data_IF_547767897217
#
_entry.id   IF_547767897217
#
_cell.length_a   1.000
_cell.length_b   1.000
_cell.length_c   1.000
_cell.angle_alpha   90.00
_cell.angle_beta   90.00
_cell.angle_gamma   90.00
#
_symmetry.space_group_name_H-M   'P 1'
#
loop_
_entity.id
_entity.type
_entity.pdbx_description
1 polymer ?
#
# COMPACT_ATOMS: atom_id res chain seq x y z
N UNK A 1 76.05 7.18 23.74
CA UNK A 1 75.26 7.88 22.90
C UNK A 1 74.35 6.97 22.17
N UNK A 2 74.01 5.85 22.41
CA UNK A 2 73.53 5.23 21.63
C UNK A 2 71.86 4.68 22.17
N UNK A 3 71.40 5.28 22.85
CA UNK A 3 70.38 4.63 23.59
C UNK A 3 68.88 5.34 23.22
N UNK A 4 69.09 6.71 22.17
CA UNK A 4 68.01 7.19 22.00
C UNK A 4 67.29 6.96 20.50
N UNK A 5 68.01 5.89 19.93
CA UNK A 5 67.72 5.58 18.82
C UNK A 5 66.29 4.83 18.47
N UNK A 6 66.20 3.78 19.94
CA UNK A 6 65.29 2.68 19.52
C UNK A 6 63.76 2.75 19.86
N UNK A 7 63.75 4.03 20.43
CA UNK A 7 62.24 4.37 21.21
C UNK A 7 61.77 5.21 19.66
N UNK A 8 61.63 5.64 19.21
CA UNK A 8 61.20 6.03 17.80
C UNK A 8 60.38 5.52 17.07
N UNK A 9 60.93 3.91 16.69
CA UNK A 9 60.38 3.23 15.83
C UNK A 9 59.10 2.94 16.15
N UNK A 10 58.93 2.82 17.61
CA UNK A 10 57.90 1.69 18.28
C UNK A 10 56.53 2.26 18.03
N UNK A 11 56.67 3.87 17.40
CA UNK A 11 55.40 4.70 17.74
C UNK A 11 54.48 4.82 16.51
N UNK A 12 55.41 4.61 15.16
CA UNK A 12 54.44 4.25 13.82
C UNK A 12 54.21 3.36 13.14
N UNK A 13 53.98 2.02 14.24
CA UNK A 13 53.19 0.79 13.72
C UNK A 13 51.64 0.62 13.79
N UNK A 14 51.06 1.96 15.14
CA UNK A 14 49.68 1.68 15.50
C UNK A 14 48.74 2.55 14.76
N UNK A 15 49.74 3.09 14.31
CA UNK A 15 48.50 3.88 13.16
C UNK A 15 47.39 2.80 11.92
N UNK A 16 47.50 1.99 11.78
CA UNK A 16 47.44 1.86 10.35
C UNK A 16 46.14 0.98 9.96
N UNK A 17 45.82 0.35 11.07
CA UNK A 17 44.91 -0.51 11.37
C UNK A 17 43.29 -0.94 11.52
N UNK A 18 42.88 0.74 11.37
CA UNK A 18 41.80 1.94 11.48
C UNK A 18 40.60 1.93 10.13
N UNK A 19 41.44 1.72 9.22
CA UNK A 19 41.15 2.02 7.68
C UNK A 19 40.43 1.04 6.58
N UNK A 20 39.96 -0.26 7.72
CA UNK A 20 39.45 -1.86 6.76
C UNK A 20 38.22 -1.92 7.48
N UNK A 21 37.51 -1.16 8.32
CA UNK A 21 36.16 -1.94 8.59
C UNK A 21 35.12 -1.30 7.18
N UNK A 22 34.82 -2.22 6.79
CA UNK A 22 33.79 -2.03 5.71
C UNK A 22 32.71 -1.46 5.95
N UNK A 23 32.57 0.00 5.10
CA UNK A 23 31.35 0.65 5.83
C UNK A 23 29.90 -0.10 5.40
N UNK A 24 30.00 -0.85 6.70
CA UNK A 24 28.33 -1.87 6.22
C UNK A 24 27.44 -0.41 6.08
N UNK A 25 27.39 -0.40 4.50
CA UNK A 25 26.37 0.32 4.04
C UNK A 25 25.13 -0.35 4.32
N UNK A 26 24.40 -0.01 5.49
CA UNK A 26 23.07 -0.27 6.12
C UNK A 26 21.83 -0.13 4.99
N UNK A 27 21.46 -1.06 4.30
CA UNK A 27 20.62 -1.21 3.17
C UNK A 27 19.38 -0.86 3.77
N UNK A 28 19.51 0.88 3.99
CA UNK A 28 17.69 0.78 4.55
C UNK A 28 16.65 0.40 3.92
N UNK A 29 15.82 -0.24 4.23
CA UNK A 29 15.03 -1.13 3.72
C UNK A 29 13.83 -0.20 3.09
N UNK A 30 13.84 1.26 3.19
CA UNK A 30 13.46 2.04 2.70
C UNK A 30 13.32 2.11 0.71
N UNK A 31 14.38 1.68 0.10
CA UNK A 31 14.64 1.63 -1.10
C UNK A 31 14.22 0.69 -1.76
N UNK A 32 14.06 -0.86 -0.85
CA UNK A 32 13.51 -1.94 -1.78
C UNK A 32 11.61 -1.25 -1.44
N UNK A 33 11.45 -0.83 -0.31
CA UNK A 33 9.69 -0.60 -0.36
C UNK A 33 9.34 0.39 -1.71
N UNK A 34 10.54 1.32 -1.58
CA UNK A 34 10.18 2.20 -2.99
C UNK A 34 9.68 1.45 -3.84
N UNK A 35 11.18 0.85 -4.42
CA UNK A 35 11.09 -0.34 -5.81
C UNK A 35 9.40 -1.32 -5.43
N UNK A 36 9.43 -1.66 -4.74
CA UNK A 36 8.09 -2.66 -4.76
C UNK A 36 6.84 -1.88 -5.15
N UNK A 37 6.44 -0.53 -4.52
CA UNK A 37 5.50 0.12 -4.63
C UNK A 37 5.85 0.92 -5.74
N UNK A 38 6.20 0.88 -6.94
CA UNK A 38 6.52 1.13 -7.78
C UNK A 38 6.85 0.42 -9.43
N UNK A 39 6.54 -0.75 -8.81
CA UNK A 39 6.72 -2.15 -9.54
C UNK A 39 5.72 -2.62 -9.83
N UNK A 40 4.94 -2.58 -8.42
CA UNK A 40 3.63 -3.77 -7.95
C UNK A 40 2.16 -2.57 -8.02
N UNK A 41 1.48 -3.27 -8.16
CA UNK A 41 0.07 -2.69 -7.74
C UNK A 41 -0.37 -3.88 -5.94
N UNK A 42 -0.01 -2.74 -5.13
CA UNK A 42 -0.26 -3.64 -3.86
C UNK A 42 -0.96 -3.58 -3.34
N UNK A 43 -2.11 -4.26 -2.92
CA UNK A 43 -3.35 -4.33 -2.47
C UNK A 43 -3.26 -4.73 -0.92
N UNK A 44 -3.28 -3.40 0.36
CA UNK A 44 -2.79 -4.01 1.48
C UNK A 44 -3.77 -4.59 2.41
N UNK A 45 -3.40 -5.07 3.46
CA UNK A 45 -4.36 -6.03 4.63
C UNK A 45 -3.47 -5.61 5.99
N UNK A 46 -4.40 -6.09 6.77
CA UNK A 46 -3.74 -6.37 8.38
C UNK A 46 -4.04 -7.44 8.89
N UNK A 47 -2.97 -8.04 9.51
CA UNK A 47 -3.02 -9.28 10.62
C UNK A 47 -3.65 -9.76 11.12
N UNK A 48 -4.64 -8.27 12.61
CA UNK A 48 -5.34 -8.19 13.50
C UNK A 48 -6.63 -8.53 12.50
N UNK A 49 -6.77 -8.70 11.38
CA UNK A 49 -8.22 -9.21 10.60
C UNK A 49 -8.04 -10.16 9.40
N UNK A 50 -8.30 -11.24 9.84
CA UNK A 50 -7.62 -12.45 8.86
C UNK A 50 -8.35 -12.43 7.70
N UNK A 51 -9.78 -11.42 7.81
CA UNK A 51 -10.57 -11.73 6.51
C UNK A 51 -10.12 -10.56 5.53
N UNK A 52 -9.80 -9.65 5.92
CA UNK A 52 -9.03 -8.54 5.32
C UNK A 52 -8.17 -9.02 4.55
N UNK A 53 -7.42 -10.29 4.79
CA UNK A 53 -6.15 -10.62 4.28
C UNK A 53 -6.86 -11.95 3.25
N UNK A 54 -8.33 -12.45 3.59
CA UNK A 54 -8.87 -13.72 2.46
C UNK A 54 -9.49 -12.37 1.64
N UNK A 55 -10.32 -11.70 1.40
CA UNK A 55 -10.72 -10.31 0.31
C UNK A 55 -9.73 -9.62 -0.15
N UNK A 56 -8.06 -9.12 -0.08
CA UNK A 56 -7.48 -9.06 -0.45
C UNK A 56 -6.65 -9.97 -1.58
N UNK A 57 -6.35 -11.31 -1.30
CA UNK A 57 -6.03 -12.34 -2.01
C UNK A 57 -7.06 -12.94 -3.29
N UNK A 58 -8.41 -12.47 -3.09
CA UNK A 58 -9.21 -12.78 -4.49
C UNK A 58 -8.97 -11.77 -5.30
N UNK A 59 -9.12 -10.29 -4.70
CA UNK A 59 -9.16 -8.89 -4.99
C UNK A 59 -7.38 -9.13 -6.47
N UNK A 60 -6.29 -9.84 -5.71
CA UNK A 60 -5.00 -9.87 -6.17
C UNK A 60 -5.39 -11.06 -7.08
N UNK A 61 -6.05 -12.04 -6.71
CA UNK A 61 -6.07 -12.89 -8.00
C UNK A 61 -6.83 -12.29 -9.17
N UNK A 62 -8.01 -11.73 -8.96
CA UNK A 62 -8.89 -11.04 -10.40
C UNK A 62 -7.76 -10.16 -11.41
N UNK A 63 -7.10 -9.26 -10.20
CA UNK A 63 -5.89 -8.57 -11.34
C UNK A 63 -5.41 -8.97 -11.78
N UNK A 64 -4.39 -10.51 -11.30
CA UNK A 64 -3.63 -11.31 -12.18
C UNK A 64 -3.98 -11.85 -13.76
N UNK A 65 -6.10 -11.94 -13.16
CA UNK A 65 -6.58 -12.71 -14.50
C UNK A 65 -6.67 -11.48 -15.56
N UNK A 66 -7.03 -10.35 -14.54
CA UNK A 66 -7.58 -9.15 -15.56
C UNK A 66 -6.95 -8.07 -16.11
N UNK A 67 -6.15 -7.99 -15.41
CA UNK A 67 -4.45 -6.89 -15.07
C UNK A 67 -3.17 -7.18 -15.06
N UNK A 68 -2.63 -7.90 -15.87
CA UNK A 68 -1.36 -8.54 -15.40
C UNK A 68 -0.58 -7.97 -15.20
N UNK A 69 -0.64 -7.06 -16.32
CA UNK A 69 0.40 -5.77 -16.31
C UNK A 69 0.48 -5.49 -14.71
N UNK A 70 -0.85 -4.96 -13.92
CA UNK A 70 -0.48 -4.65 -12.62
C UNK A 70 0.44 -5.27 -11.69
N UNK A 71 0.86 -6.45 -12.16
CA UNK A 71 1.77 -7.38 -11.73
C UNK A 71 1.26 -7.35 -9.74
N UNK A 72 -0.06 -7.25 -9.71
CA UNK A 72 -1.16 -6.70 -7.82
C UNK A 72 -0.08 -8.16 -7.05
N UNK A 73 -0.11 -7.81 -6.06
CA UNK A 73 0.51 -8.40 -4.66
C UNK A 73 0.03 -8.03 -3.25
N UNK A 74 -0.73 -8.51 -2.55
CA UNK A 74 -0.93 -8.32 -1.07
C UNK A 74 0.27 -8.31 -0.65
N UNK A 75 -0.08 -7.09 0.33
CA UNK A 75 0.81 -6.10 1.25
C UNK A 75 0.08 -6.51 2.30
N UNK A 76 0.68 -7.49 3.82
CA UNK A 76 0.22 -7.47 4.91
C UNK A 76 1.24 -6.50 6.17
N UNK A 77 -0.09 -5.41 6.44
CA UNK A 77 0.66 -4.80 7.34
C UNK A 77 0.15 -5.00 9.09
N UNK A 78 0.78 -4.52 10.17
CA UNK A 78 0.42 -5.38 11.18
C UNK A 78 -0.85 -4.93 11.82
N UNK A 79 -1.60 -3.76 11.89
CA UNK A 79 -2.75 -3.68 12.34
C UNK A 79 -3.09 -2.45 11.42
N UNK A 80 -4.96 -2.09 11.73
CA UNK A 80 -5.59 -1.27 10.80
C UNK A 80 -4.57 0.14 11.10
N UNK A 81 -4.36 0.63 12.18
CA UNK A 81 -3.87 1.95 11.74
C UNK A 81 -2.29 2.23 11.21
N UNK A 82 -1.49 1.32 10.83
CA UNK A 82 -0.42 1.14 9.89
C UNK A 82 -0.93 0.97 8.55
N UNK A 83 -2.00 0.71 8.35
CA UNK A 83 -2.85 0.65 6.68
C UNK A 83 -3.13 1.91 6.31
N UNK A 84 -4.00 2.40 7.54
CA UNK A 84 -4.20 4.16 7.50
C UNK A 84 -3.07 5.08 7.47
N UNK A 85 -2.05 4.69 7.82
CA UNK A 85 -0.56 5.56 8.00
C UNK A 85 -0.32 5.54 6.76
N UNK A 86 -0.02 4.05 5.97
CA UNK A 86 0.47 4.42 4.28
C UNK A 86 -0.46 5.04 3.57
N UNK A 87 -1.71 4.97 3.52
CA UNK A 87 -2.58 5.09 2.56
C UNK A 87 -2.61 6.84 2.82
N UNK A 88 -3.08 7.26 3.90
CA UNK A 88 -2.57 8.73 4.16
C UNK A 88 -1.50 9.17 3.80
N UNK A 89 -0.33 8.94 3.79
CA UNK A 89 0.65 9.53 3.48
C UNK A 89 1.33 8.88 2.06
N UNK A 90 0.29 8.69 1.54
CA UNK A 90 0.49 8.02 -0.40
C UNK A 90 1.55 6.98 -0.34
N UNK A 91 2.17 6.09 0.88
CA UNK A 91 2.73 5.06 0.58
C UNK A 91 1.84 3.96 0.16
N UNK A 92 0.70 3.77 0.39
CA UNK A 92 -0.48 2.97 -0.32
C UNK A 92 -1.24 3.71 -1.35
N UNK A 93 -1.47 2.41 -2.09
CA UNK A 93 -3.02 3.12 -3.08
C UNK A 93 -3.93 2.68 -2.90
N UNK A 94 -3.88 1.29 -2.57
CA UNK A 94 -5.27 0.36 -2.23
C UNK A 94 -5.08 -0.63 -0.66
N UNK A 95 -5.94 -0.52 -0.34
CA UNK A 95 -6.55 -1.57 0.68
C UNK A 95 -7.44 -1.58 0.84
N UNK A 96 -7.63 -3.06 2.00
CA UNK A 96 -8.87 -3.85 1.61
C UNK A 96 -8.86 -3.48 3.82
N UNK A 97 -9.84 -3.07 4.27
CA UNK A 97 -10.60 -2.95 5.68
C UNK A 97 -11.93 -3.01 5.70
N UNK A 98 -11.58 -3.58 7.03
CA UNK A 98 -13.39 -3.43 7.93
C UNK A 98 -14.29 -1.89 7.45
N UNK A 99 -15.67 -2.74 7.56
CA UNK A 99 -16.15 -1.48 7.21
C UNK A 99 -15.82 -0.02 8.51
N UNK A 100 -15.91 -0.45 9.67
CA UNK A 100 -15.79 0.46 10.75
C UNK A 100 -14.43 0.65 10.72
N UNK A 101 -13.42 0.25 10.44
CA UNK A 101 -11.90 0.94 10.69
C UNK A 101 -12.19 1.65 9.17
N UNK A 102 -12.75 1.20 7.99
CA UNK A 102 -12.34 2.11 6.97
C UNK A 102 -12.98 3.60 7.13
N UNK A 103 -14.43 3.77 8.00
CA UNK A 103 -15.41 4.89 8.48
C UNK A 103 -14.76 5.61 9.06
N UNK A 104 -13.83 5.03 10.42
CA UNK A 104 -13.15 6.07 11.50
C UNK A 104 -11.99 6.37 10.79
N UNK A 105 -11.31 5.58 9.73
CA UNK A 105 -9.87 6.56 9.10
C UNK A 105 -10.75 7.31 8.56
N UNK A 106 -11.84 7.37 7.66
CA UNK A 106 -12.25 8.79 6.97
C UNK A 106 -12.37 9.86 7.59
N UNK A 107 -13.11 9.25 9.01
CA UNK A 107 -12.96 10.66 10.00
C UNK A 107 -12.51 10.98 10.83
N UNK A 108 -11.04 9.87 10.86
CA UNK A 108 -10.14 10.53 11.56
C UNK A 108 -10.14 10.43 13.16
N UNK A 109 -11.08 9.32 13.42
CA UNK A 109 -11.66 9.02 14.71
C UNK A 109 -10.96 7.66 15.17
N UNK A 110 -11.19 7.16 16.72
CA UNK A 110 -10.63 6.01 17.48
C UNK A 110 -9.01 5.90 16.76
N UNK A 111 -8.62 4.96 17.03
CA UNK A 111 -7.41 4.63 16.73
C UNK A 111 -6.30 5.95 15.30
N UNK A 112 -7.47 5.88 14.51
CA UNK A 112 -6.76 6.66 13.33
C UNK A 112 -6.37 8.42 13.77
N UNK A 113 -7.10 9.45 14.73
CA UNK A 113 -6.70 9.96 15.24
C UNK A 113 -5.81 10.73 15.04
N UNK A 114 -5.55 12.07 13.87
CA UNK A 114 -4.09 12.74 13.41
C UNK A 114 -3.68 12.41 12.47
N UNK A 115 -4.52 11.74 11.92
CA UNK A 115 -4.40 10.68 10.12
C UNK A 115 -5.24 12.53 10.04
N UNK A 116 -4.78 12.38 8.23
CA UNK A 116 -5.47 13.13 7.32
C UNK A 116 -7.39 12.72 7.17
N UNK A 117 -8.20 13.67 7.52
CA UNK A 117 -9.52 13.47 7.22
C UNK A 117 -9.74 13.68 5.69
N UNK A 118 -10.54 12.13 5.28
CA UNK A 118 -11.34 12.48 3.99
C UNK A 118 -10.68 12.24 2.53
N UNK A 119 -9.05 11.73 3.07
CA UNK A 119 -7.90 11.39 2.68
C UNK A 119 -7.70 9.66 1.61
N UNK A 120 -9.24 9.32 1.66
CA UNK A 120 -9.54 8.29 1.63
C UNK A 120 -10.97 8.10 0.26
N UNK A 121 -10.84 7.11 -0.48
CA UNK A 121 -12.09 7.04 -1.24
C UNK A 121 -12.49 5.54 -1.53
N UNK A 122 -13.76 5.30 -1.83
CA UNK A 122 -14.05 3.55 -1.56
C UNK A 122 -14.22 3.47 -3.15
N UNK A 123 -13.62 2.65 -3.22
CA UNK A 123 -13.80 1.81 -4.81
C UNK A 123 -14.75 0.29 -4.60
N UNK A 124 -15.08 -0.20 -3.64
CA UNK A 124 -16.29 -1.54 -3.50
C UNK A 124 -16.45 -1.99 -2.20
N UNK A 125 -17.43 -2.67 -1.84
CA UNK A 125 -17.66 -3.36 -0.77
C UNK A 125 -17.82 -4.45 -0.89
N UNK A 126 -17.98 -5.89 0.39
CA UNK A 126 -18.49 -6.95 0.37
C UNK A 126 -18.22 -7.62 1.42
N UNK A 127 -19.60 -8.10 2.48
CA UNK A 127 -19.73 -8.79 3.75
C UNK A 127 -19.15 -7.73 4.42
N UNK A 128 -19.24 -6.44 4.20
CA UNK A 128 -18.75 -5.46 5.62
C UNK A 128 -17.49 -5.21 5.46
N UNK A 129 -16.56 -5.66 4.53
CA UNK A 129 -15.02 -4.71 4.24
C UNK A 129 -15.72 -4.07 3.22
N UNK A 130 -13.91 -3.25 3.05
CA UNK A 130 -14.21 -2.15 1.81
C UNK A 130 -12.54 -1.99 1.45
N UNK A 131 -13.05 -2.17 -0.40
CA UNK A 131 -12.05 -1.60 -1.04
C UNK A 131 -11.98 -0.08 -1.17
N UNK A 132 -10.69 0.09 -0.52
CA UNK A 132 -10.31 1.50 -0.10
C UNK A 132 -9.24 2.18 -0.97
N UNK A 133 -8.64 3.38 -1.62
CA UNK A 133 -7.83 3.70 -2.39
C UNK A 133 -7.82 4.97 -1.72
N UNK A 134 -6.30 5.88 -1.63
CA UNK A 134 -6.08 6.93 -1.33
C UNK A 134 -6.51 7.93 -2.53
N UNK A 135 -6.96 9.03 -2.05
CA UNK A 135 -7.71 9.97 -3.08
C UNK A 135 -7.00 10.49 -4.08
N UNK A 136 -5.47 10.32 -3.87
CA UNK A 136 -4.23 10.51 -4.91
C UNK A 136 -4.37 9.69 -5.95
N UNK A 137 -4.54 8.17 -5.71
CA UNK A 137 -4.88 7.28 -6.69
C UNK A 137 -5.21 7.67 -8.17
N UNK A 138 -4.83 7.49 -9.62
CA UNK A 138 -5.12 8.16 -10.56
C UNK A 138 -6.49 7.18 -11.36
N UNK A 139 -6.98 8.09 -11.84
CA UNK A 139 -8.80 8.12 -12.10
C UNK A 139 -8.87 6.96 -12.75
N UNK A 140 -8.04 6.68 -13.97
CA UNK A 140 -7.73 5.85 -15.01
C UNK A 140 -7.74 4.84 -14.09
N UNK A 141 -6.80 4.60 -13.40
CA UNK A 141 -6.31 3.42 -12.95
C UNK A 141 -7.46 2.54 -11.66
N UNK A 142 -8.43 3.34 -10.95
CA UNK A 142 -9.63 3.49 -10.23
C UNK A 142 -10.32 2.82 -10.99
N UNK A 143 -10.77 3.28 -12.31
CA UNK A 143 -11.44 2.67 -13.24
C UNK A 143 -11.24 1.25 -13.74
N UNK A 144 -10.16 1.12 -14.13
CA UNK A 144 -9.48 -0.51 -14.36
C UNK A 144 -9.38 -1.15 -13.04
N UNK A 145 -9.27 -0.49 -12.06
CA UNK A 145 -9.99 -1.51 -10.97
C UNK A 145 -11.11 -1.73 -10.74
N UNK A 146 -11.99 -0.80 -10.90
CA UNK A 146 -13.65 -0.74 -11.11
C UNK A 146 -13.97 -1.88 -11.74
N UNK A 147 -13.57 -1.79 -12.62
CA UNK A 147 -14.17 -2.91 -13.86
C UNK A 147 -13.80 -4.55 -13.50
N UNK A 148 -12.54 -4.63 -12.92
CA UNK A 148 -12.09 -5.59 -12.66
C UNK A 148 -12.98 -6.39 -11.33
N UNK A 149 -13.24 -5.43 -10.13
CA UNK A 149 -13.82 -5.97 -9.35
C UNK A 149 -14.92 -6.01 -9.25
N UNK A 150 -16.06 -5.02 -10.15
CA UNK A 150 -17.16 -5.47 -10.45
C UNK A 150 -17.63 -6.67 -11.82
N UNK A 151 -17.19 -6.45 -12.33
CA UNK A 151 -17.37 -7.51 -14.01
C UNK A 151 -16.59 -8.89 -14.03
N UNK A 152 -16.49 -9.28 -13.15
CA UNK A 152 -15.83 -10.61 -13.07
C UNK A 152 -16.76 -11.20 -12.74
N UNK A 153 -17.62 -11.90 -14.39
CA UNK A 153 -18.73 -12.79 -14.41
C UNK A 153 -18.02 -14.16 -14.47
N UNK A 154 -17.17 -14.40 -14.26
CA UNK A 154 -16.44 -15.79 -14.61
C UNK A 154 -16.66 -16.58 -13.08
N UNK A 155 -17.71 -17.54 -13.13
CA UNK A 155 -17.89 -18.81 -12.51
C UNK A 155 -17.77 -18.27 -11.03
N UNK A 156 -17.41 -17.37 -10.18
CA UNK A 156 -17.34 -17.12 -8.84
C UNK A 156 -18.26 -16.18 -8.63
N UNK A 157 -19.00 -15.07 -9.59
CA UNK A 157 -19.44 -13.77 -9.55
C UNK A 157 -18.42 -12.90 -8.92
N UNK A 158 -19.28 -11.74 -8.35
CA UNK A 158 -18.51 -10.27 -8.65
C UNK A 158 -17.62 -10.42 -7.30
N UNK A 159 -16.50 -9.62 -7.36
CA UNK A 159 -15.01 -9.95 -5.72
C UNK A 159 -15.84 -8.67 -5.64
N UNK A 160 -16.16 -7.83 -5.86
CA UNK A 160 -16.92 -6.81 -4.83
C UNK A 160 -18.22 -6.33 -5.63
N UNK A 161 -19.19 -5.56 -4.62
CA UNK A 161 -20.36 -4.94 -4.99
C UNK A 161 -20.11 -2.99 -4.93
N UNK A 162 -21.13 -2.88 -5.79
CA UNK A 162 -21.10 -1.02 -5.30
C UNK A 162 -21.36 -0.90 -4.11
N UNK A 163 -20.89 0.40 -3.33
CA UNK A 163 -20.69 0.46 -1.94
C UNK A 163 -22.26 1.07 -2.09
N UNK A 164 -22.71 0.58 -0.32
CA UNK A 164 -23.72 0.94 -0.13
C UNK A 164 -24.18 2.32 0.74
N UNK A 165 -25.51 3.02 -0.07
CA UNK A 165 -25.82 4.06 0.06
C UNK A 165 -25.22 4.94 1.99
N UNK A 166 -25.38 4.04 2.89
CA UNK A 166 -24.93 4.03 4.07
C UNK A 166 -23.62 3.97 4.54
N UNK A 167 -23.17 4.06 3.08
CA UNK A 167 -21.58 4.15 3.66
C UNK A 167 -20.75 5.48 3.29
N UNK A 168 -20.00 5.94 4.62
CA UNK A 168 -20.06 7.85 4.18
C UNK A 168 -18.58 8.18 3.72
N UNK A 169 -18.30 7.08 3.24
CA UNK A 169 -16.98 7.05 2.53
C UNK A 169 -17.39 7.49 0.99
N UNK A 170 -17.03 8.68 0.16
CA UNK A 170 -17.36 8.71 -0.92
C UNK A 170 -16.59 7.94 -2.14
N UNK A 171 -17.39 7.16 -3.14
CA UNK A 171 -17.01 6.58 -4.40
C UNK A 171 -15.48 7.29 -4.91
N UNK A 172 -14.54 6.59 -4.99
CA UNK A 172 -13.70 7.18 -6.27
C UNK A 172 -13.99 7.21 -6.96
N UNK A 173 -13.70 8.47 -8.19
CA UNK A 173 -13.85 9.07 -9.21
C UNK A 173 -13.95 8.47 -10.37
N UNK A 174 -13.09 7.65 -10.04
CA UNK A 174 -12.91 6.56 -11.36
C UNK A 174 -14.01 5.20 -11.51
N UNK A 175 -14.21 5.06 -10.49
CA UNK A 175 -14.85 3.70 -9.59
C UNK A 175 -16.36 4.21 -10.26
N UNK A 176 -17.04 6.02 -10.10
CA UNK A 176 -18.35 6.26 -10.46
C UNK A 176 -18.15 6.34 -11.59
N UNK A 177 -17.50 6.89 -12.32
CA UNK A 177 -17.33 6.93 -13.94
C UNK A 177 -17.10 5.65 -14.70
N UNK A 178 -17.14 4.07 -14.54
CA UNK A 178 -17.02 3.31 -14.60
C UNK A 178 -18.66 2.32 -14.27
N UNK A 179 -18.89 3.07 -12.85
CA UNK A 179 -20.59 2.05 -12.78
C UNK A 179 -21.31 3.27 -13.46
N UNK A 180 -20.89 4.38 -13.96
CA UNK A 180 -21.96 5.29 -14.74
C UNK A 180 -21.43 5.01 -16.54
N UNK A 181 -20.96 3.80 -16.59
CA UNK A 181 -20.56 3.83 -18.21
C UNK A 181 -19.82 4.37 -19.09
N UNK A 182 -18.60 5.42 -18.24
CA UNK A 182 -18.23 6.23 -19.27
C UNK A 182 -16.85 5.22 -19.69
N UNK A 183 -16.57 5.58 -21.23
CA UNK A 183 -15.74 5.20 -21.08
C UNK A 183 -13.96 5.21 -20.49
N UNK A 184 -12.65 4.76 -20.28
CA UNK A 184 -12.13 4.96 -20.22
C UNK A 184 -11.50 6.07 -20.92
N UNK A 185 -11.31 6.14 -22.48
CA UNK A 185 -10.51 6.82 -23.19
C UNK A 185 -11.46 8.57 -22.95
N UNK A 186 -12.24 8.67 -22.36
CA UNK A 186 -12.81 9.86 -21.91
C UNK A 186 -12.22 10.36 -20.46
N UNK A 187 -11.43 9.72 -20.01
CA UNK A 187 -10.88 10.38 -18.95
C UNK A 187 -9.06 10.75 -19.24
N UNK A 188 -8.63 10.59 -20.22
CA UNK A 188 -7.48 11.47 -20.60
C UNK A 188 -8.20 13.01 -20.77
#
# INVERSE_FOLDING_TARGET
>A
MQMLRRRFIAFLSGASVLSLLPLAQAHTPYRQWKVMRERFLLVHSYRTDLQTDVLADRIVATFDALLPKAQARVARARDAERVGSLITTEQAMLAVMSRSDAIDLYNADNGFRGFDKHAIRAIGEKDGYVLISSDVFPEHHAWLVAAAVFDHANSAGKTLEEPGASLPIPLHQGASNYLQGLPLDALE
#
